data_IF_598159373951
#
_entry.id   IF_598159373951
#
_cell.length_a   1.000
_cell.length_b   1.000
_cell.length_c   1.000
_cell.angle_alpha   90.00
_cell.angle_beta   90.00
_cell.angle_gamma   90.00
#
_symmetry.space_group_name_H-M   'P 1'
#
loop_
_entity.id
_entity.type
_entity.pdbx_description
1 polymer ?
#
# COMPACT_ATOMS: atom_id res chain seq x y z
N UNK A 1 36.99 0.62 48.44
CA UNK A 1 36.60 0.29 47.10
C UNK A 1 37.95 0.77 46.35
N UNK A 2 39.10 0.10 46.14
CA UNK A 2 40.55 0.36 46.30
C UNK A 2 40.79 0.46 44.74
N UNK A 3 41.72 1.09 44.63
CA UNK A 3 42.60 1.16 43.68
C UNK A 3 42.89 0.57 42.70
N UNK A 4 43.29 -0.57 43.40
CA UNK A 4 43.42 -2.06 42.99
C UNK A 4 42.43 -2.47 41.96
N UNK A 5 40.98 -2.27 42.04
CA UNK A 5 39.86 -2.66 40.98
C UNK A 5 40.01 -1.39 39.94
N UNK A 6 40.57 -0.65 40.07
CA UNK A 6 39.96 0.52 38.80
C UNK A 6 41.80 0.47 37.90
N UNK A 7 42.90 0.00 38.54
CA UNK A 7 43.89 -0.59 37.42
C UNK A 7 43.23 -1.97 37.03
N UNK A 8 42.84 -2.75 37.50
CA UNK A 8 42.92 -4.04 37.31
C UNK A 8 41.52 -3.60 35.93
N UNK A 9 40.40 -3.30 35.57
CA UNK A 9 39.58 -2.59 34.80
C UNK A 9 39.80 -2.00 33.62
N UNK A 10 41.24 -0.93 34.20
CA UNK A 10 41.51 -0.08 33.08
C UNK A 10 42.60 -1.17 32.08
N UNK A 11 43.82 -1.99 32.72
CA UNK A 11 43.95 -3.38 31.86
C UNK A 11 43.79 -4.07 31.10
N UNK A 12 42.28 -5.02 31.61
CA UNK A 12 41.02 -5.57 30.95
C UNK A 12 40.67 -4.52 29.79
N UNK A 13 40.46 -3.77 30.23
CA UNK A 13 39.54 -2.72 28.76
C UNK A 13 40.72 -2.72 27.50
N UNK A 14 41.91 -2.16 28.34
CA UNK A 14 43.18 -1.95 27.01
C UNK A 14 43.35 -3.12 26.53
N UNK A 15 43.37 -4.23 27.51
CA UNK A 15 43.63 -5.84 26.31
C UNK A 15 42.53 -5.95 25.36
N UNK A 16 41.29 -5.52 25.62
CA UNK A 16 39.84 -6.12 25.01
C UNK A 16 40.13 -5.35 23.43
N UNK A 17 40.80 -3.70 24.06
CA UNK A 17 41.21 -2.83 23.18
C UNK A 17 42.09 -3.40 22.08
N UNK A 18 43.01 -3.43 22.45
CA UNK A 18 44.29 -3.62 22.15
C UNK A 18 43.97 -5.39 20.70
N UNK A 19 43.66 -6.27 21.53
CA UNK A 19 42.83 -7.42 21.11
C UNK A 19 41.98 -7.14 19.52
N UNK A 20 40.84 -6.58 20.39
CA UNK A 20 39.97 -5.98 18.82
C UNK A 20 40.79 -5.34 18.03
N UNK A 21 41.66 -4.25 18.20
CA UNK A 21 42.50 -3.76 16.80
C UNK A 21 43.05 -4.80 16.33
N UNK A 22 44.21 -5.86 17.42
CA UNK A 22 44.59 -6.62 16.17
C UNK A 22 44.34 -7.64 15.22
N UNK A 23 42.88 -7.96 16.07
CA UNK A 23 41.77 -9.14 15.30
C UNK A 23 41.16 -7.83 13.90
N UNK A 24 40.86 -7.07 14.25
CA UNK A 24 40.54 -6.18 13.08
C UNK A 24 41.54 -6.07 11.81
N UNK A 25 42.89 -5.61 12.62
CA UNK A 25 43.89 -5.37 11.68
C UNK A 25 44.23 -6.59 10.62
N UNK A 26 44.28 -7.43 11.33
CA UNK A 26 44.35 -9.42 11.04
C UNK A 26 42.88 -9.52 9.73
N UNK A 27 41.89 -9.42 10.29
CA UNK A 27 41.05 -9.55 9.07
C UNK A 27 40.95 -8.63 7.64
N UNK A 28 41.84 -7.11 7.72
CA UNK A 28 41.77 -6.11 7.22
C UNK A 28 43.09 -6.56 6.30
N UNK A 29 43.84 -6.92 6.97
CA UNK A 29 45.36 -7.94 6.21
C UNK A 29 44.41 -9.22 5.20
N UNK A 30 43.99 -10.16 5.49
CA UNK A 30 43.34 -11.81 5.41
C UNK A 30 42.43 -11.35 4.48
N UNK A 31 41.98 -10.29 3.75
CA UNK A 31 40.86 -10.14 2.60
C UNK A 31 39.29 -9.83 3.41
N UNK A 32 39.60 -8.93 4.16
CA UNK A 32 38.13 -8.76 4.82
C UNK A 32 37.56 -7.04 3.83
N UNK A 33 38.66 -6.72 3.40
CA UNK A 33 38.63 -5.35 2.56
C UNK A 33 37.84 -5.54 1.71
N UNK A 34 38.13 -7.22 1.36
CA UNK A 34 37.77 -7.51 -0.12
C UNK A 34 35.87 -7.51 -0.31
N UNK A 35 35.47 -7.87 1.06
CA UNK A 35 34.06 -7.92 1.57
C UNK A 35 33.31 -6.59 1.77
N UNK A 36 34.22 -5.56 2.36
CA UNK A 36 33.84 -4.31 2.39
C UNK A 36 33.84 -3.26 0.89
N UNK A 37 35.14 -4.07 0.35
CA UNK A 37 35.23 -3.31 -1.45
C UNK A 37 33.62 -4.03 -2.30
N UNK A 38 33.41 -5.09 -2.31
CA UNK A 38 32.51 -5.60 -2.29
C UNK A 38 30.88 -4.77 -2.18
N UNK A 39 30.55 -4.68 -0.73
CA UNK A 39 30.05 -3.74 -0.14
C UNK A 39 29.61 -3.03 -0.37
N UNK A 40 30.85 -1.90 -0.37
CA UNK A 40 30.72 -0.61 -1.20
C UNK A 40 30.43 -0.59 -2.47
N UNK A 41 30.63 -1.42 -3.54
CA UNK A 41 30.41 -1.64 -5.12
C UNK A 41 29.17 -1.62 -4.84
N UNK A 42 28.37 -2.71 -4.07
CA UNK A 42 27.14 -3.16 -4.38
C UNK A 42 26.02 -1.73 -4.02
N UNK A 43 26.61 -1.31 -2.67
CA UNK A 43 25.95 0.65 -2.15
C UNK A 43 26.04 1.49 -3.39
N UNK A 44 27.31 1.72 -3.86
CA UNK A 44 27.18 2.46 -4.87
C UNK A 44 26.46 2.26 -6.47
N UNK A 45 26.33 0.98 -6.50
CA UNK A 45 25.73 0.46 -7.51
C UNK A 45 24.29 0.50 -7.32
N UNK A 46 23.50 0.31 -5.90
CA UNK A 46 22.44 0.31 -5.59
C UNK A 46 22.08 1.78 -5.63
N UNK A 47 23.00 2.74 -5.08
CA UNK A 47 22.57 4.21 -5.32
C UNK A 47 22.38 4.62 -6.43
N UNK A 48 23.66 4.39 -7.38
CA UNK A 48 23.40 4.64 -8.78
C UNK A 48 21.96 4.22 -9.41
N UNK A 49 21.56 3.18 -9.17
CA UNK A 49 20.55 2.39 -9.57
C UNK A 49 19.07 3.38 -8.88
N UNK A 50 18.75 3.45 -7.80
CA UNK A 50 17.88 4.50 -7.60
C UNK A 50 17.70 5.70 -7.71
N UNK A 51 19.44 6.24 -8.57
CA UNK A 51 19.47 7.85 -9.11
C UNK A 51 18.65 7.42 -10.12
N UNK A 52 18.52 6.38 -11.21
CA UNK A 52 18.33 6.53 -12.58
C UNK A 52 16.77 6.21 -12.73
N UNK A 53 16.20 5.06 -11.24
CA UNK A 53 15.28 5.17 -11.50
C UNK A 53 14.06 6.35 -10.89
N UNK A 54 14.87 7.16 -10.17
CA UNK A 54 14.29 8.75 -10.21
C UNK A 54 14.37 9.50 -11.20
N UNK A 55 15.09 9.39 -11.71
CA UNK A 55 15.60 10.11 -13.52
C UNK A 55 14.70 9.63 -14.26
N UNK A 56 14.26 8.05 -14.26
CA UNK A 56 13.17 7.80 -15.03
C UNK A 56 11.89 8.58 -14.98
N UNK A 57 11.61 7.89 -13.45
CA UNK A 57 10.29 8.61 -12.96
C UNK A 57 9.99 9.70 -12.96
N UNK A 58 10.70 10.78 -12.97
CA UNK A 58 11.07 12.29 -13.27
C UNK A 58 10.65 12.76 -14.77
N UNK A 59 11.05 11.88 -16.04
CA UNK A 59 10.99 12.15 -16.79
C UNK A 59 9.37 11.99 -17.46
N UNK A 60 8.70 10.84 -16.85
CA UNK A 60 6.99 10.02 -17.20
C UNK A 60 6.44 11.76 -16.91
N UNK A 61 5.65 12.25 -18.02
CA UNK A 61 4.52 13.36 -17.78
C UNK A 61 3.20 12.26 -17.22
N UNK A 62 2.78 12.81 -16.06
CA UNK A 62 1.88 12.13 -15.68
C UNK A 62 0.42 12.84 -15.95
N UNK A 63 -0.76 11.98 -15.97
CA UNK A 63 -1.88 12.82 -16.24
C UNK A 63 -3.08 12.10 -15.00
N UNK A 64 -3.43 13.42 -14.51
CA UNK A 64 -4.50 13.21 -13.52
C UNK A 64 -6.26 13.18 -14.44
N UNK A 65 -6.93 12.28 -14.20
CA UNK A 65 -8.46 12.15 -14.51
C UNK A 65 -9.38 11.79 -13.46
N UNK A 66 -9.60 12.76 -13.57
CA UNK A 66 -11.11 12.94 -12.67
C UNK A 66 -12.19 12.24 -13.03
N UNK A 67 -12.49 10.99 -12.34
CA UNK A 67 -13.73 10.04 -12.97
C UNK A 67 -15.50 10.47 -12.31
N UNK A 68 -16.10 10.96 -12.81
CA UNK A 68 -17.86 10.95 -12.36
C UNK A 68 -18.34 10.05 -12.72
N UNK A 69 -18.61 9.43 -12.53
CA UNK A 69 -19.97 7.60 -13.17
C UNK A 69 -21.44 8.47 -13.04
N UNK A 70 -22.34 8.52 -13.33
CA UNK A 70 -23.82 8.91 -13.07
C UNK A 70 -24.17 7.93 -12.82
N UNK A 71 -25.59 7.42 -12.36
CA UNK A 71 -26.22 6.51 -11.07
C UNK A 71 -26.03 5.61 -12.25
N UNK A 72 -25.55 4.22 -11.71
CA UNK A 72 -25.57 2.77 -12.05
C UNK A 72 -26.34 1.98 -11.32
N UNK A 73 -26.83 0.86 -11.80
CA UNK A 73 -27.41 -0.40 -11.12
C UNK A 73 -25.92 -1.25 -10.20
N UNK A 74 -26.63 -2.16 -9.47
CA UNK A 74 -25.59 -3.00 -8.77
C UNK A 74 -24.05 -3.08 -9.41
N UNK A 75 -23.61 -3.88 -10.81
CA UNK A 75 -22.88 -4.32 -10.98
C UNK A 75 -21.73 -4.06 -11.34
N UNK A 76 -21.41 -2.60 -10.42
CA UNK A 76 -19.99 -1.54 -10.39
C UNK A 76 -18.84 -2.70 -10.12
N UNK A 77 -19.02 -3.25 -8.97
CA UNK A 77 -17.76 -3.96 -8.65
C UNK A 77 -17.30 -4.98 -9.31
N UNK A 78 -18.09 -5.71 -10.10
CA UNK A 78 -17.48 -6.30 -11.57
C UNK A 78 -16.92 -6.02 -12.61
N UNK A 79 -17.72 -4.79 -13.02
CA UNK A 79 -17.36 -3.88 -13.84
C UNK A 79 -15.81 -3.43 -13.54
N UNK A 80 -15.27 -2.88 -12.04
CA UNK A 80 -14.33 -2.49 -11.95
C UNK A 80 -12.66 -3.99 -11.96
N UNK A 81 -13.34 -4.80 -11.56
CA UNK A 81 -12.49 -6.11 -12.09
C UNK A 81 -12.20 -6.04 -13.37
N UNK A 82 -13.06 -5.68 -13.85
CA UNK A 82 -13.04 -5.81 -15.51
C UNK A 82 -12.19 -4.66 -16.08
N UNK A 83 -12.23 -3.34 -15.57
CA UNK A 83 -11.43 -2.36 -16.02
C UNK A 83 -9.92 -2.52 -15.42
N UNK A 84 -9.77 -2.92 -14.16
CA UNK A 84 -8.43 -3.67 -13.65
C UNK A 84 -7.91 -4.65 -14.78
N UNK A 85 -8.81 -5.90 -15.25
CA UNK A 85 -8.14 -6.31 -16.26
C UNK A 85 -8.25 -6.17 -17.72
N UNK A 86 -8.74 -5.13 -18.05
CA UNK A 86 -8.35 -4.24 -19.22
C UNK A 86 -6.55 -2.90 -19.02
N UNK A 87 -6.32 -2.46 -17.51
CA UNK A 87 -5.67 -1.54 -17.17
C UNK A 87 -4.46 -2.57 -17.32
N UNK A 88 -4.75 -3.76 -16.72
CA UNK A 88 -3.32 -4.89 -17.32
C UNK A 88 -2.58 -5.27 -18.20
N UNK A 89 -3.43 -4.80 -19.29
CA UNK A 89 -2.69 -5.16 -20.34
C UNK A 89 -1.69 -3.86 -20.83
N UNK A 90 -2.02 -3.05 -20.28
CA UNK A 90 -0.69 -2.22 -20.60
C UNK A 90 0.98 -2.22 -19.37
N UNK A 91 0.62 -3.57 -19.21
CA UNK A 91 2.18 -4.43 -18.76
C UNK A 91 3.26 -4.23 -19.95
N UNK A 92 4.16 -3.68 -19.84
CA UNK A 92 5.49 -3.56 -21.15
C UNK A 92 6.34 -4.57 -20.38
N UNK A 93 6.92 -5.40 -21.35
CA UNK A 93 8.13 -5.93 -20.81
C UNK A 93 8.84 -5.51 -20.45
N UNK A 94 10.47 -5.50 -19.50
CA UNK A 94 11.04 -4.82 -19.02
C UNK A 94 12.69 -5.50 -19.31
N UNK A 95 13.57 -5.57 -20.15
CA UNK A 95 14.77 -6.14 -19.95
C UNK A 95 16.31 -5.95 -18.88
N UNK A 96 16.69 -6.90 -18.36
CA UNK A 96 17.27 -6.79 -17.19
C UNK A 96 18.07 -5.61 -17.50
N UNK A 97 18.95 -5.08 -18.53
CA UNK A 97 19.45 -3.60 -18.74
C UNK A 97 19.21 -2.75 -18.50
N UNK A 98 17.21 -2.83 -19.13
CA UNK A 98 16.64 -1.61 -18.81
C UNK A 98 16.15 -1.31 -17.52
N UNK A 99 15.75 -2.52 -16.89
CA UNK A 99 15.79 -2.50 -15.39
C UNK A 99 16.91 -1.82 -14.73
N UNK A 100 18.19 -2.44 -14.65
CA UNK A 100 19.20 -2.39 -13.37
C UNK A 100 20.28 -1.22 -14.28
N UNK A 101 20.64 -0.99 -15.43
CA UNK A 101 21.52 0.02 -15.88
C UNK A 101 20.94 1.14 -16.19
N UNK A 102 19.93 1.26 -16.69
CA UNK A 102 18.90 2.80 -17.23
C UNK A 102 17.83 2.65 -16.28
N UNK A 103 17.72 2.08 -15.28
CA UNK A 103 16.23 2.27 -14.47
C UNK A 103 15.36 2.47 -14.71
N UNK A 104 15.02 1.44 -15.97
CA UNK A 104 13.39 1.53 -16.59
C UNK A 104 12.73 1.14 -15.40
N UNK A 105 11.50 1.33 -15.46
CA UNK A 105 10.52 -0.01 -14.51
C UNK A 105 9.02 0.74 -14.82
N UNK A 106 8.26 -0.55 -14.55
CA UNK A 106 6.48 -0.05 -14.88
C UNK A 106 6.38 1.00 -13.99
N UNK A 107 5.48 1.77 -14.87
CA UNK A 107 4.85 3.28 -14.86
C UNK A 107 3.66 2.59 -13.97
N UNK A 108 3.35 3.30 -12.61
CA UNK A 108 2.24 3.25 -11.95
C UNK A 108 0.83 3.80 -12.01
N UNK A 109 -0.19 3.52 -11.80
CA UNK A 109 -1.24 3.68 -11.47
C UNK A 109 -1.60 4.18 -10.37
N UNK A 110 -2.42 5.19 -9.75
CA UNK A 110 -2.78 5.36 -8.68
C UNK A 110 -3.85 5.81 -8.87
N UNK A 111 -4.77 5.12 -7.93
CA UNK A 111 -6.44 5.05 -7.81
C UNK A 111 -6.36 5.74 -6.50
N UNK A 112 -7.42 6.81 -6.64
CA UNK A 112 -7.09 8.09 -5.35
C UNK A 112 -9.05 8.02 -5.17
N UNK A 113 -9.35 7.90 -4.17
CA UNK A 113 -10.86 8.25 -3.06
C UNK A 113 -10.79 9.82 -2.49
N UNK A 114 -10.78 10.61 -2.77
CA UNK A 114 -10.44 12.04 -2.09
C UNK A 114 -11.99 12.13 -1.54
N UNK A 115 -11.73 13.23 0.02
CA UNK A 115 -12.44 13.76 0.13
C UNK A 115 -12.39 15.16 -0.04
N UNK A 116 -12.46 16.07 -0.33
CA UNK A 116 -12.17 17.32 0.53
C UNK A 116 -13.44 18.06 1.05
N UNK A 117 -13.08 18.60 2.30
CA UNK A 117 -14.35 18.90 3.04
C UNK A 117 -15.55 17.72 2.99
N UNK A 118 -15.71 16.60 2.48
CA UNK A 118 -16.84 15.87 2.66
C UNK A 118 -17.45 15.57 1.39
N UNK A 119 -16.89 16.45 -0.07
CA UNK A 119 -17.10 15.99 -1.30
C UNK A 119 -16.07 14.88 -1.74
N UNK A 120 -16.37 13.76 -2.38
CA UNK A 120 -16.09 12.59 -2.37
C UNK A 120 -15.56 12.51 -4.46
N UNK A 121 -14.13 12.55 -4.56
CA UNK A 121 -13.72 12.46 -6.06
C UNK A 121 -13.19 11.25 -5.88
N UNK A 122 -13.11 10.72 -7.38
CA UNK A 122 -12.56 9.41 -8.07
C UNK A 122 -11.47 10.11 -8.76
N UNK A 123 -9.87 10.28 -8.44
CA UNK A 123 -8.89 10.43 -9.45
C UNK A 123 -8.15 9.32 -9.63
N UNK A 124 -7.59 9.13 -10.90
CA UNK A 124 -6.98 8.44 -11.85
C UNK A 124 -5.70 9.15 -12.28
N UNK A 125 -4.76 8.70 -11.55
CA UNK A 125 -3.43 9.06 -11.79
C UNK A 125 -2.68 7.78 -13.09
N UNK A 126 -2.43 8.84 -14.35
CA UNK A 126 -1.49 7.39 -15.31
C UNK A 126 -0.50 8.28 -16.17
N UNK A 127 0.09 7.69 -16.31
CA UNK A 127 0.94 8.10 -17.57
C UNK A 127 0.59 8.71 -18.75
N UNK A 128 1.06 9.85 -19.39
CA UNK A 128 0.93 9.98 -20.40
C UNK A 128 0.32 9.26 -21.58
N UNK A 129 1.64 8.05 -21.58
CA UNK A 129 1.56 7.46 -22.78
C UNK A 129 0.43 6.31 -22.93
N UNK A 130 -0.30 6.25 -21.18
CA UNK A 130 -1.61 4.71 -20.80
C UNK A 130 -2.63 5.61 -20.43
N UNK A 131 -2.53 7.04 -20.99
CA UNK A 131 -4.30 7.80 -20.89
C UNK A 131 -5.51 7.01 -21.52
N UNK A 132 -5.04 7.38 -22.67
CA UNK A 132 -5.65 6.22 -23.79
C UNK A 132 -6.15 4.80 -23.81
N UNK A 133 -5.35 4.10 -23.32
CA UNK A 133 -5.88 2.70 -22.28
C UNK A 133 -6.33 3.00 -21.32
N UNK A 134 -6.12 3.41 -20.24
CA UNK A 134 -7.36 3.81 -19.02
C UNK A 134 -8.46 4.46 -19.31
N UNK A 135 -8.46 5.54 -20.16
CA UNK A 135 -9.36 6.00 -20.52
C UNK A 135 -10.38 4.75 -21.46
N UNK A 136 -9.75 3.98 -22.38
CA UNK A 136 -10.64 2.73 -22.84
C UNK A 136 -11.24 1.93 -22.07
N UNK A 137 -10.19 1.89 -20.93
CA UNK A 137 -10.87 0.31 -20.04
C UNK A 137 -11.81 1.24 -19.01
N UNK A 138 -12.28 2.29 -18.66
CA UNK A 138 -12.98 3.07 -17.99
C UNK A 138 -14.60 3.41 -18.71
N UNK A 139 -14.35 3.59 -19.83
CA UNK A 139 -15.55 4.15 -20.74
C UNK A 139 -16.16 2.47 -21.28
N UNK A 140 -15.06 1.16 -21.41
CA UNK A 140 -15.58 -0.25 -22.08
C UNK A 140 -16.33 -0.37 -20.81
N UNK A 141 -16.46 -0.40 -19.42
CA UNK A 141 -17.39 -0.65 -17.67
C UNK A 141 -18.28 0.12 -17.67
N UNK A 142 -18.07 1.79 -18.28
CA UNK A 142 -18.35 3.02 -17.35
C UNK A 142 -18.81 3.39 -19.08
N UNK A 143 -19.78 3.65 -19.40
CA UNK A 143 -20.01 4.10 -20.75
C UNK A 143 -20.00 5.70 -20.83
N UNK A 144 -21.21 6.25 -19.69
CA UNK A 144 -21.39 7.35 -19.58
C UNK A 144 -20.46 8.22 -18.67
N UNK A 145 -19.41 7.53 -18.02
CA UNK A 145 -18.84 8.28 -17.52
C UNK A 145 -17.96 9.57 -17.72
N UNK A 146 -18.38 10.02 -17.28
CA UNK A 146 -17.30 11.58 -17.65
C UNK A 146 -15.84 11.82 -16.63
N UNK A 147 -14.89 12.08 -17.74
CA UNK A 147 -13.39 12.00 -17.90
C UNK A 147 -13.37 13.21 -17.82
N UNK A 148 -12.49 13.89 -16.94
CA UNK A 148 -11.93 15.21 -17.40
C UNK A 148 -10.01 15.25 -16.28
N UNK A 149 -9.34 15.79 -17.47
CA UNK A 149 -7.60 15.94 -16.72
C UNK A 149 -7.97 17.36 -16.23
N UNK A 150 -7.67 16.96 -14.74
CA UNK A 150 -7.37 18.25 -13.60
C UNK A 150 -6.01 18.36 -13.05
N UNK A 151 -5.35 18.84 -12.43
CA UNK A 151 -4.37 19.27 -11.45
C UNK A 151 -3.86 18.31 -10.58
N UNK A 152 -3.28 18.09 -9.75
CA UNK A 152 -3.32 17.06 -8.66
C UNK A 152 -3.13 17.90 -7.78
N UNK A 153 -4.84 17.45 -7.05
CA UNK A 153 -5.09 18.27 -5.75
C UNK A 153 -3.89 18.17 -4.91
N UNK A 154 -2.62 17.88 -4.78
CA UNK A 154 -1.76 17.50 -3.65
C UNK A 154 -0.87 18.79 -3.87
N UNK A 155 -0.78 19.46 -4.93
CA UNK A 155 -0.05 20.80 -4.84
C UNK A 155 -0.71 21.59 -3.83
N UNK A 156 -2.17 21.53 -4.35
CA UNK A 156 -2.98 22.76 -3.18
C UNK A 156 -2.62 22.78 -1.82
N UNK A 157 -1.66 21.30 -1.57
CA UNK A 157 -0.92 21.27 0.38
C UNK A 157 -0.22 21.96 0.00
N UNK A 158 0.21 22.81 0.61
CA UNK A 158 1.58 23.82 0.57
C UNK A 158 2.37 22.89 1.71
N UNK A 159 3.58 23.04 1.69
CA UNK A 159 4.34 22.32 2.47
C UNK A 159 5.77 23.26 3.74
N UNK A 160 4.87 23.65 4.64
CA UNK A 160 5.70 23.55 5.94
C UNK A 160 4.90 22.73 6.93
N UNK A 161 5.52 21.53 7.08
CA UNK A 161 5.06 20.85 8.22
C UNK A 161 6.17 20.83 9.22
N UNK A 162 5.65 21.91 10.40
CA UNK A 162 6.69 21.55 11.28
C UNK A 162 5.96 22.06 12.80
N UNK A 163 6.23 22.65 13.57
CA UNK A 163 5.70 23.36 14.77
C UNK A 163 4.72 24.18 14.33
N UNK A 164 5.47 24.92 13.44
CA UNK A 164 4.89 26.48 13.19
C UNK A 164 3.32 26.29 12.50
N UNK A 165 3.07 24.95 11.76
CA UNK A 165 2.34 24.88 10.60
C UNK A 165 0.96 24.61 11.22
N UNK A 166 0.23 25.81 10.40
CA UNK A 166 -1.50 25.91 10.42
C UNK A 166 -2.17 24.57 10.53
N UNK A 167 -1.71 23.29 9.49
CA UNK A 167 -2.28 22.24 9.27
C UNK A 167 -1.23 20.77 10.07
N UNK A 168 -2.11 20.04 10.95
CA UNK A 168 -1.43 18.37 11.34
C UNK A 168 -2.15 17.39 10.25
N UNK A 169 -1.02 16.22 10.11
CA UNK A 169 -1.92 15.34 9.36
C UNK A 169 -1.49 14.03 9.98
N UNK A 170 -2.03 13.00 9.23
CA UNK A 170 -2.04 11.61 10.40
C UNK A 170 -1.83 10.81 8.89
N UNK A 171 -0.96 10.02 8.70
CA UNK A 171 -1.39 8.48 7.59
C UNK A 171 -0.79 7.54 7.77
N UNK A 172 -0.70 6.72 7.23
CA UNK A 172 0.19 5.12 6.98
C UNK A 172 -0.40 4.70 5.81
N UNK A 173 0.78 3.98 5.78
CA UNK A 173 0.78 2.71 4.36
C UNK A 173 -0.05 1.07 5.13
N UNK A 174 -0.60 0.45 4.71
CA UNK A 174 -0.90 -0.49 4.94
C UNK A 174 -0.24 -1.63 4.41
N UNK A 175 0.25 -3.04 5.17
CA UNK A 175 0.46 -4.46 4.86
C UNK A 175 -0.30 -4.98 4.92
N UNK A 176 -0.10 -6.61 4.19
CA UNK A 176 -1.01 -7.85 4.42
C UNK A 176 -0.27 -8.29 5.57
N UNK A 177 -0.85 -9.26 6.41
CA UNK A 177 -0.67 -9.77 7.77
C UNK A 177 0.00 -11.32 7.45
N UNK A 178 -0.52 -11.56 6.64
CA UNK A 178 -0.13 -13.02 5.81
C UNK A 178 0.54 -12.85 4.49
N UNK A 179 1.26 -13.72 4.50
CA UNK A 179 1.85 -13.85 2.50
C UNK A 179 0.88 -13.61 1.44
N UNK A 180 1.48 -13.34 0.68
CA UNK A 180 0.50 -12.51 -0.23
C UNK A 180 -0.08 -13.61 -1.09
N UNK A 181 -0.28 -14.83 -1.41
CA UNK A 181 -0.70 -15.25 -2.01
C UNK A 181 -2.23 -16.05 -1.09
N UNK A 182 -2.70 -15.61 0.14
CA UNK A 182 -3.78 -15.43 0.97
C UNK A 182 -4.74 -14.28 0.62
N UNK A 183 -5.69 -14.68 0.12
CA UNK A 183 -6.60 -13.57 0.07
C UNK A 183 -7.15 -12.62 0.65
N UNK A 184 -7.23 -11.39 0.77
CA UNK A 184 -8.06 -10.49 1.34
C UNK A 184 -9.93 -10.86 1.15
N UNK A 185 -10.66 -10.23 1.69
CA UNK A 185 -11.86 -10.77 1.44
C UNK A 185 -12.63 -9.74 0.10
N UNK A 186 -13.29 -10.34 -0.61
CA UNK A 186 -13.62 -9.48 -1.75
C UNK A 186 -15.06 -9.45 -1.98
N UNK A 187 -15.55 -8.84 -3.05
CA UNK A 187 -16.80 -8.46 -2.77
C UNK A 187 -18.12 -9.81 -2.91
N UNK A 188 -17.57 -10.68 -3.66
CA UNK A 188 -18.24 -11.84 -3.64
C UNK A 188 -18.75 -11.99 -1.98
N UNK A 189 -17.79 -12.14 -1.36
CA UNK A 189 -17.94 -12.49 -0.04
C UNK A 189 -19.17 -11.10 1.22
N UNK A 190 -19.44 -10.52 0.01
CA UNK A 190 -20.62 -9.63 1.02
C UNK A 190 -21.91 -9.56 0.31
N UNK A 191 -21.77 -10.22 -0.56
CA UNK A 191 -23.03 -11.00 -1.52
C UNK A 191 -23.84 -11.55 -0.62
N UNK A 192 -24.95 -11.65 0.06
CA UNK A 192 -25.24 -12.65 0.88
C UNK A 192 -26.52 -13.52 -0.55
N UNK A 193 -26.30 -14.67 -0.60
CA UNK A 193 -27.02 -15.42 -1.61
C UNK A 193 -29.01 -15.20 -1.02
N UNK A 194 -29.27 -14.71 0.10
CA UNK A 194 -30.32 -14.88 -0.02
C UNK A 194 -31.40 -13.12 -0.04
N UNK A 195 -30.51 -12.38 -0.44
CA UNK A 195 -30.28 -11.02 0.08
C UNK A 195 -30.32 -10.34 -1.64
N UNK A 196 -31.90 -10.06 -1.95
CA UNK A 196 -32.02 -9.15 -3.41
C UNK A 196 -30.55 -7.97 -3.52
N UNK A 197 -30.17 -7.81 -2.50
CA UNK A 197 -29.48 -6.09 -1.94
C UNK A 197 -28.30 -6.67 -1.70
N UNK A 198 -27.22 -5.92 -2.74
CA UNK A 198 -26.07 -5.94 -2.75
C UNK A 198 -25.23 -5.36 -1.53
N UNK A 199 -24.45 -5.84 -0.73
CA UNK A 199 -24.33 -4.74 0.07
C UNK A 199 -22.28 -3.97 -0.56
N UNK A 200 -22.38 -2.82 -0.64
CA UNK A 200 -21.52 -1.98 -1.13
C UNK A 200 -19.94 -2.25 0.36
N UNK A 201 -19.18 -2.60 -0.24
CA UNK A 201 -17.87 -2.83 0.76
C UNK A 201 -17.15 -1.70 0.94
N UNK A 202 -17.64 -0.89 0.26
CA UNK A 202 -16.67 0.53 0.45
C UNK A 202 -17.85 1.80 0.93
N UNK A 203 -19.41 1.17 1.32
CA UNK A 203 -20.13 2.37 1.74
C UNK A 203 -19.54 2.74 3.08
N UNK A 204 -18.98 1.99 4.29
CA UNK A 204 -18.80 2.39 5.25
C UNK A 204 -17.53 3.51 5.38
N UNK A 205 -16.70 3.50 4.33
CA UNK A 205 -15.30 3.94 4.12
C UNK A 205 -15.93 5.58 2.93
N UNK A 206 -16.59 5.41 2.51
CA UNK A 206 -17.63 6.95 1.80
C UNK A 206 -18.56 7.63 2.40
N UNK A 207 -18.82 6.86 3.14
CA UNK A 207 -19.86 7.63 4.76
C UNK A 207 -19.15 8.24 5.84
N UNK A 208 -18.03 7.62 6.19
CA UNK A 208 -17.02 8.38 6.90
C UNK A 208 -16.12 9.51 5.90
N UNK A 209 -15.78 9.02 4.76
CA UNK A 209 -15.24 10.22 4.02
C UNK A 209 -15.86 11.54 3.50
N UNK A 210 -17.33 11.26 3.48
CA UNK A 210 -18.42 12.21 3.19
C UNK A 210 -18.63 13.02 4.62
N UNK A 211 -18.66 12.54 5.70
CA UNK A 211 -18.46 12.99 7.29
C UNK A 211 -17.65 13.83 7.59
N UNK A 212 -17.13 14.47 6.48
CA UNK A 212 -15.49 15.03 7.72
C UNK A 212 -16.08 16.45 7.55
N UNK A 213 -15.62 17.80 8.53
CA UNK A 213 -15.55 19.18 8.27
C UNK A 213 -15.05 19.88 6.97
N UNK A 214 -15.34 21.35 6.95
CA UNK A 214 -14.79 21.80 5.95
C UNK A 214 -13.13 21.62 6.03
N UNK A 215 -12.69 22.45 5.07
CA UNK A 215 -10.76 22.54 5.19
C UNK A 215 -10.23 20.92 5.77
N UNK A 216 -11.29 19.92 6.10
CA UNK A 216 -10.65 18.48 6.20
C UNK A 216 -10.33 17.43 4.91
N UNK A 217 -9.14 17.35 4.74
CA UNK A 217 -8.81 16.59 3.63
C UNK A 217 -8.41 14.74 3.95
N UNK A 218 -9.60 13.86 3.34
CA UNK A 218 -8.66 11.90 3.40
C UNK A 218 -8.68 11.87 2.15
N UNK A 219 -7.72 11.23 1.74
CA UNK A 219 -7.14 10.70 0.83
C UNK A 219 -6.53 8.79 1.04
N UNK A 220 -7.61 7.99 0.18
CA UNK A 220 -7.20 6.57 0.05
C UNK A 220 -6.35 6.67 -1.09
N UNK A 221 -5.45 6.26 -1.41
CA UNK A 221 -4.53 6.00 -2.38
C UNK A 221 -4.00 4.59 -2.54
N UNK A 222 -4.48 4.27 -3.77
CA UNK A 222 -4.06 2.49 -3.73
C UNK A 222 -3.07 2.89 -5.59
N UNK A 223 -1.75 2.79 -4.64
CA UNK A 223 -1.00 2.49 -6.16
C UNK A 223 -0.84 1.34 -6.65
N UNK A 224 -0.82 1.23 -7.97
CA UNK A 224 -1.24 -0.33 -8.69
C UNK A 224 0.07 -0.54 -10.29
N UNK A 225 0.92 -1.78 -10.16
CA UNK A 225 1.57 -1.94 -11.16
C UNK A 225 1.31 -2.98 -11.93
N UNK A 226 0.86 -3.23 -12.72
CA UNK A 226 0.88 -4.83 -13.80
C UNK A 226 1.92 -5.29 -13.39
N UNK A 227 1.55 -6.98 -12.52
CA UNK A 227 2.48 -7.62 -12.16
C UNK A 227 3.52 -8.70 -13.16
N UNK A 228 4.55 -9.36 -12.68
CA UNK A 228 5.14 -10.52 -13.47
C UNK A 228 4.50 -11.73 -13.07
N UNK A 229 4.11 -12.04 -11.69
CA UNK A 229 3.44 -12.90 -11.71
C UNK A 229 4.62 -14.06 -11.12
N UNK A 230 5.68 -13.82 -10.54
CA UNK A 230 6.32 -14.19 -9.97
C UNK A 230 6.36 -15.10 -8.64
N UNK A 231 5.31 -14.30 -7.69
CA UNK A 231 4.83 -14.74 -6.43
C UNK A 231 4.27 -16.01 -6.53
N UNK A 232 3.15 -16.46 -7.80
CA UNK A 232 2.74 -17.14 -7.71
C UNK A 232 3.33 -18.54 -7.50
N UNK A 233 4.19 -18.69 -8.01
CA UNK A 233 5.25 -20.09 -7.66
C UNK A 233 5.50 -20.15 -6.09
N UNK A 234 5.38 -19.18 -5.43
CA UNK A 234 5.13 -18.89 -3.91
C UNK A 234 3.95 -19.40 -3.35
N UNK A 235 2.82 -19.07 -3.92
CA UNK A 235 1.72 -19.61 -3.87
C UNK A 235 1.29 -21.11 -4.15
N UNK A 236 1.93 -21.34 -5.30
CA UNK A 236 1.49 -22.68 -5.75
C UNK A 236 2.54 -24.13 -4.95
N UNK A 237 3.15 -23.24 -3.87
CA UNK A 237 4.14 -24.27 -3.15
C UNK A 237 3.75 -24.33 -1.72
N UNK A 238 2.74 -23.24 -1.39
CA UNK A 238 2.07 -22.80 -0.29
C UNK A 238 0.83 -24.14 -0.01
N UNK A 239 0.00 -24.16 -1.52
CA UNK A 239 -1.10 -24.89 -1.79
C UNK A 239 -0.43 -26.13 -1.22
N UNK A 240 0.69 -26.51 -2.07
CA UNK A 240 0.99 -27.90 -1.75
C UNK A 240 1.38 -28.12 -1.21
N UNK A 241 1.84 -27.31 0.24
CA UNK A 241 2.06 -27.29 1.99
C UNK A 241 0.59 -27.47 2.81
N UNK A 242 -0.45 -26.65 1.88
CA UNK A 242 -1.35 -26.96 2.90
C UNK A 242 -2.20 -28.37 2.57
N UNK A 243 -1.46 -28.76 1.38
CA UNK A 243 -2.71 -30.06 0.93
C UNK A 243 -1.46 -31.58 1.41
N UNK A 244 -0.58 -31.16 2.28
CA UNK A 244 0.18 -32.06 3.26
C UNK A 244 1.22 -32.96 2.20
N UNK A 245 1.58 -32.25 1.19
CA UNK A 245 2.45 -33.09 0.22
C UNK A 245 4.06 -32.65 0.19
N UNK A 246 3.95 -31.86 1.32
CA UNK A 246 5.81 -31.70 1.45
C UNK A 246 5.89 -32.12 3.07
N UNK A 247 5.20 -32.17 3.78
CA UNK A 247 5.04 -32.37 5.39
C UNK A 247 5.23 -33.96 5.25
N UNK A 248 4.35 -34.82 4.89
CA UNK A 248 4.58 -36.35 4.26
C UNK A 248 5.73 -37.13 3.82
N UNK A 249 5.95 -36.33 2.23
CA UNK A 249 7.21 -36.59 2.28
C UNK A 249 8.65 -36.73 3.01
N UNK A 250 8.96 -36.18 3.80
CA UNK A 250 9.74 -36.24 4.23
C UNK A 250 10.09 -37.56 5.57
N UNK A 251 8.86 -38.03 5.80
CA UNK A 251 8.22 -38.94 6.99
C UNK A 251 8.20 -40.40 6.53
N UNK A 252 7.68 -40.44 5.05
CA UNK A 252 7.53 -42.27 4.64
C UNK A 252 7.43 -41.85 2.89
N UNK A 253 8.56 -42.55 2.17
CA UNK A 253 8.68 -42.56 0.71
C UNK A 253 8.00 -43.28 0.26
N UNK A 254 6.67 -43.99 0.52
CA UNK A 254 5.76 -44.34 0.38
C UNK A 254 4.46 -44.09 -0.57
N UNK A 255 4.49 -42.08 0.40
CA UNK A 255 3.27 -41.09 0.10
C UNK A 255 3.64 -40.94 -1.08
N UNK A 256 4.19 -40.89 -2.08
CA UNK A 256 4.17 -40.49 -3.90
C UNK A 256 3.11 -40.70 -4.56
N UNK A 257 2.17 -42.14 -4.30
CA UNK A 257 1.30 -42.31 -4.97
C UNK A 257 -0.08 -41.67 -4.81
N UNK A 258 -0.42 -40.81 -3.86
CA UNK A 258 -1.78 -40.50 -3.53
C UNK A 258 -2.12 -38.76 -3.22
N UNK A 259 -2.52 -38.14 -4.76
CA UNK A 259 -2.52 -36.86 -4.97
C UNK A 259 -4.57 -36.78 -4.93
N UNK A 260 -4.96 -37.90 -5.25
CA UNK A 260 -6.73 -37.55 -5.00
C UNK A 260 -7.19 -37.81 -3.73
N UNK A 261 -6.69 -38.70 -2.78
CA UNK A 261 -7.45 -38.91 -1.18
C UNK A 261 -7.49 -37.65 -0.33
N UNK A 262 -6.01 -37.05 -0.19
CA UNK A 262 -6.06 -36.03 0.63
C UNK A 262 -6.61 -34.75 0.83
N UNK A 263 -7.41 -34.74 -0.31
CA UNK A 263 -8.32 -33.59 -0.47
C UNK A 263 -9.71 -33.76 0.39
N UNK A 264 -9.83 -35.37 0.42
CA UNK A 264 -10.67 -35.80 1.43
C UNK A 264 -10.84 -35.88 2.83
N UNK A 265 -9.59 -35.79 3.28
CA UNK A 265 -9.32 -35.83 5.17
C UNK A 265 -8.92 -34.45 5.42
N UNK A 266 -9.20 -33.49 4.61
CA UNK A 266 -8.66 -32.01 5.25
C UNK A 266 -10.10 -31.13 5.83
N UNK A 267 -9.76 -30.21 6.61
CA UNK A 267 -10.94 -29.64 7.18
C UNK A 267 -11.62 -28.52 6.39
N UNK A 268 -12.80 -28.19 6.87
CA UNK A 268 -13.96 -27.38 5.47
C UNK A 268 -13.24 -26.17 5.40
N UNK A 269 -12.28 -25.94 6.69
CA UNK A 269 -11.75 -24.75 6.98
C UNK A 269 -10.31 -24.50 6.08
N UNK A 270 -9.87 -25.68 6.05
CA UNK A 270 -8.12 -25.78 4.93
C UNK A 270 -8.78 -25.84 2.93
N UNK A 271 -9.83 -26.34 3.42
CA UNK A 271 -10.57 -26.46 1.81
C UNK A 271 -11.23 -25.28 1.36
N UNK A 272 -11.53 -24.39 2.13
CA UNK A 272 -12.05 -22.65 2.02
C UNK A 272 -10.79 -21.67 1.86
N UNK A 273 -9.62 -22.17 2.45
CA UNK A 273 -8.09 -21.31 2.13
C UNK A 273 -7.61 -21.95 1.25
N UNK A 274 -7.54 -22.79 1.10
CA UNK A 274 -6.72 -23.26 -0.05
C UNK A 274 -7.81 -23.01 -1.67
N UNK A 275 -8.82 -23.33 -1.45
CA UNK A 275 -9.67 -22.94 -2.75
C UNK A 275 -9.60 -21.28 -3.16
N UNK A 276 -9.69 -20.60 -1.89
CA UNK A 276 -9.18 -18.86 -1.99
C UNK A 276 -8.15 -18.74 -2.46
N UNK A 277 -6.70 -19.33 -2.08
CA UNK A 277 -5.01 -19.46 -2.59
C UNK A 277 -5.56 -19.17 -4.25
N UNK A 278 -5.89 -20.83 -4.83
CA UNK A 278 -6.10 -20.91 -5.82
C UNK A 278 -6.90 -20.13 -6.61
N UNK A 279 -8.16 -19.74 -6.29
CA UNK A 279 -8.89 -18.53 -6.61
C UNK A 279 -8.25 -17.65 -7.28
N UNK A 280 -7.21 -16.50 -5.77
CA UNK A 280 -6.74 -15.53 -6.36
C UNK A 280 -5.31 -15.74 -7.23
N UNK A 281 -4.32 -17.27 -7.15
CA UNK A 281 -3.51 -17.22 -8.70
C UNK A 281 -4.08 -17.47 -9.85
N UNK A 282 -5.46 -17.70 -10.16
CA UNK A 282 -5.67 -17.77 -11.48
C UNK A 282 -6.31 -16.41 -11.91
N UNK A 283 -6.21 -15.09 -10.71
CA UNK A 283 -6.23 -13.99 -11.47
C UNK A 283 -5.41 -13.44 -11.70
N UNK A 284 -5.44 -12.02 -12.97
CA UNK A 284 -4.42 -11.54 -12.72
C UNK A 284 -4.01 -10.78 -11.44
N UNK A 285 -2.51 -10.01 -11.37
CA UNK A 285 -2.54 -9.51 -10.38
C UNK A 285 -1.61 -8.39 -10.47
N UNK A 286 -1.61 -7.29 -9.79
CA UNK A 286 -0.79 -6.05 -9.78
C UNK A 286 0.27 -6.01 -8.36
N UNK A 287 1.39 -5.69 -8.36
CA UNK A 287 1.92 -5.15 -7.28
C UNK A 287 1.58 -3.97 -6.80
N UNK A 288 0.82 -3.76 -5.56
CA UNK A 288 0.09 -3.06 -5.00
C UNK A 288 0.50 -2.29 -3.59
N UNK A 289 -0.06 -1.49 -3.19
CA UNK A 289 0.14 -0.11 -1.93
C UNK A 289 -1.17 0.09 -1.58
N UNK A 290 -1.39 -0.15 -0.44
CA UNK A 290 -2.15 0.96 0.07
C UNK A 290 -2.06 1.92 0.87
N UNK A 291 -2.60 3.26 0.87
CA UNK A 291 -2.18 4.37 2.12
C UNK A 291 -3.25 4.83 1.94
N UNK A 292 -3.19 5.56 3.01
CA UNK A 292 -4.26 6.53 3.93
C UNK A 292 -3.85 7.75 4.37
N UNK A 293 -4.24 8.92 3.98
CA UNK A 293 -3.56 10.33 4.64
C UNK A 293 -4.94 11.35 5.13
N UNK A 294 -4.92 11.87 6.26
CA UNK A 294 -5.84 12.58 7.12
C UNK A 294 -5.10 13.68 7.31
N UNK A 295 -5.61 14.90 6.47
CA UNK A 295 -5.03 16.64 6.87
C UNK A 295 -6.19 17.24 7.13
N UNK A 296 -5.75 17.75 8.50
CA UNK A 296 -6.58 19.10 9.04
C UNK A 296 -6.08 20.22 9.14
N UNK A 297 -6.83 21.27 9.85
CA UNK A 297 -5.96 22.63 10.38
C UNK A 297 -6.04 21.88 11.75
N UNK A 298 -4.75 22.75 12.44
CA UNK A 298 -4.73 21.83 13.66
C UNK A 298 -5.68 21.99 14.59
N UNK A 299 -6.33 23.05 14.78
CA UNK A 299 -7.59 23.33 15.77
C UNK A 299 -8.86 22.13 15.45
N UNK A 300 -9.10 21.85 14.20
CA UNK A 300 -10.34 21.10 13.80
C UNK A 300 -9.02 19.00 13.88
N UNK A 301 -8.32 19.34 14.19
CA UNK A 301 -7.73 17.65 13.67
C UNK A 301 -7.77 16.76 14.72
N UNK A 302 -9.16 15.76 14.27
CA UNK A 302 -9.60 15.11 15.16
C UNK A 302 -8.98 14.02 14.96
N UNK A 303 -7.81 13.28 14.99
CA UNK A 303 -7.05 12.35 14.76
C UNK A 303 -7.56 11.00 15.08
N UNK A 304 -8.47 10.83 16.47
CA UNK A 304 -8.65 9.34 17.34
C UNK A 304 -9.90 8.94 16.56
N UNK A 305 -10.86 9.66 16.44
CA UNK A 305 -11.79 9.54 15.75
C UNK A 305 -12.12 9.59 14.24
N UNK A 306 -11.05 9.81 13.28
CA UNK A 306 -11.33 9.39 12.30
C UNK A 306 -10.59 8.76 11.51
N UNK A 307 -9.49 8.33 12.39
CA UNK A 307 -8.63 7.36 12.38
C UNK A 307 -9.24 6.02 12.40
N UNK A 308 -9.94 5.84 13.88
CA UNK A 308 -10.66 4.52 14.34
C UNK A 308 -11.57 3.88 12.90
N UNK A 309 -12.17 5.09 12.29
CA UNK A 309 -13.44 5.10 11.69
C UNK A 309 -12.47 4.84 9.87
N UNK A 310 -11.84 4.85 9.67
CA UNK A 310 -11.14 5.08 8.03
C UNK A 310 -10.56 3.27 8.50
N UNK A 311 -9.55 3.37 9.77
CA UNK A 311 -8.87 1.67 9.79
C UNK A 311 -9.72 0.96 9.92
N UNK A 312 -11.31 1.04 10.80
CA UNK A 312 -12.05 0.58 10.90
C UNK A 312 -12.93 0.14 9.51
N UNK A 313 -13.27 1.03 8.89
CA UNK A 313 -13.75 0.91 7.32
C UNK A 313 -12.79 -0.18 6.44
N UNK A 314 -11.47 -0.06 6.48
CA UNK A 314 -10.98 -1.04 6.36
C UNK A 314 -10.82 -2.24 6.62
N UNK A 315 -10.93 -2.13 7.61
CA UNK A 315 -11.05 -4.16 8.33
C UNK A 315 -11.70 -4.83 8.22
N UNK A 316 -12.88 -4.02 7.41
CA UNK A 316 -14.08 -5.20 6.70
C UNK A 316 -13.29 -6.12 5.67
N UNK A 317 -12.43 -5.65 5.25
CA UNK A 317 -11.40 -6.90 4.20
C UNK A 317 -10.74 -7.90 4.48
N UNK A 318 -10.95 -7.60 6.27
CA UNK A 318 -9.84 -8.84 6.70
C UNK A 318 -11.15 -10.58 6.64
N UNK A 319 -10.25 -11.20 6.71
CA UNK A 319 -11.19 -13.04 7.02
C UNK A 319 -9.95 -13.66 7.53
N UNK A 320 -10.97 -14.16 8.95
CA UNK A 320 -9.94 -14.49 9.79
C UNK A 320 -9.12 -15.66 9.37
N UNK A 321 -9.50 -16.66 8.71
CA UNK A 321 -8.11 -17.85 7.97
C UNK A 321 -7.32 -17.53 7.11
N UNK A 322 -7.52 -15.90 6.60
CA UNK A 322 -6.91 -15.60 5.37
C UNK A 322 -6.57 -14.62 5.50
N UNK A 323 -6.31 -13.37 4.72
CA UNK A 323 -5.69 -12.10 4.85
C UNK A 323 -6.53 -10.91 5.35
N UNK A 324 -5.61 -9.70 5.55
CA UNK A 324 -6.04 -8.41 6.20
C UNK A 324 -4.96 -7.71 6.17
N UNK A 325 -5.68 -6.51 5.80
CA UNK A 325 -4.73 -4.99 6.04
C UNK A 325 -4.59 -4.16 7.11
N UNK A 326 -3.46 -4.49 7.65
CA UNK A 326 -3.01 -3.75 9.01
C UNK A 326 -2.07 -2.36 8.58
N UNK A 327 -2.56 -1.86 9.59
CA UNK A 327 -1.53 -0.49 9.46
C UNK A 327 -0.18 -0.58 9.63
N UNK A 328 0.63 -0.19 8.81
CA UNK A 328 2.58 -0.73 8.78
C UNK A 328 2.60 0.76 10.00
N UNK A 329 2.97 0.21 11.27
CA UNK A 329 3.51 1.26 12.22
C UNK A 329 4.58 1.60 11.84
N UNK A 330 5.95 1.38 11.12
CA UNK A 330 7.09 1.98 10.88
C UNK A 330 6.35 3.38 9.71
N UNK A 331 5.71 3.27 8.56
CA UNK A 331 5.35 4.32 7.90
C UNK A 331 4.18 4.87 8.74
N UNK A 332 3.81 4.49 9.79
CA UNK A 332 2.62 5.36 10.34
C UNK A 332 3.26 6.91 10.98
N UNK A 333 2.60 8.23 10.71
CA UNK A 333 2.94 9.06 10.99
C UNK A 333 2.77 9.17 13.12
N UNK A 334 3.31 8.31 13.82
CA UNK A 334 2.90 7.87 15.57
C UNK A 334 4.52 7.71 15.65
N UNK A 335 4.72 8.39 16.94
CA UNK A 335 6.44 7.48 17.41
C UNK A 335 5.39 6.50 18.29
N UNK A 336 5.85 5.27 18.26
CA UNK A 336 5.74 3.94 18.76
C UNK A 336 5.67 3.92 20.36
N UNK A 337 5.09 3.75 21.27
CA UNK A 337 4.63 3.87 22.77
C UNK A 337 6.66 3.33 23.15
N UNK A 338 6.76 2.08 22.95
CA UNK A 338 8.40 1.69 22.90
C UNK A 338 9.56 2.01 22.50
N UNK A 339 9.22 3.31 21.54
CA UNK A 339 10.38 4.07 20.76
C UNK A 339 9.88 5.50 21.95
N UNK A 340 9.23 5.64 22.02
CA UNK A 340 8.68 7.23 22.98
C UNK A 340 9.47 7.24 24.24
N UNK A 341 9.35 5.84 25.02
CA UNK A 341 9.79 5.28 26.28
C UNK A 341 11.30 5.50 26.73
N UNK A 342 11.94 5.06 25.44
CA UNK A 342 13.83 4.99 25.36
C UNK A 342 14.37 6.08 25.30
N UNK A 343 13.71 7.08 24.29
CA UNK A 343 14.34 8.24 23.98
C UNK A 343 13.97 9.54 24.36
N UNK A 344 14.91 10.64 24.91
CA UNK A 344 14.25 11.97 25.19
C UNK A 344 12.98 12.82 24.16
N UNK A 345 12.21 13.36 24.61
CA UNK A 345 10.99 14.11 23.81
C UNK A 345 11.64 14.98 22.24
N UNK A 346 12.57 15.70 22.51
CA UNK A 346 13.22 16.05 21.26
C UNK A 346 13.49 15.16 20.56
N UNK A 347 14.12 13.76 20.08
CA UNK A 347 14.52 12.92 19.21
C UNK A 347 12.88 12.98 19.08
N UNK A 348 12.18 12.50 19.54
CA UNK A 348 10.70 11.63 19.45
C UNK A 348 9.87 12.70 18.42
N UNK A 349 10.37 13.74 18.38
CA UNK A 349 9.89 14.73 17.92
C UNK A 349 10.28 15.50 16.19
N UNK A 350 11.72 14.99 16.06
CA UNK A 350 12.38 15.14 15.06
C UNK A 350 11.74 13.70 14.09
N UNK A 351 11.86 12.86 14.54
CA UNK A 351 11.54 11.03 14.05
C UNK A 351 10.38 11.80 13.74
N UNK A 352 8.94 11.89 14.75
CA UNK A 352 8.11 12.00 14.04
C UNK A 352 7.45 13.83 12.77
N UNK A 353 8.56 14.46 12.76
CA UNK A 353 8.41 15.62 11.62
C UNK A 353 9.50 14.84 10.31
N UNK A 354 10.27 13.88 10.44
CA UNK A 354 10.90 12.71 9.53
C UNK A 354 9.91 12.01 8.89
N UNK A 355 8.74 11.44 9.24
CA UNK A 355 8.38 10.52 9.33
C UNK A 355 6.96 11.22 8.21
N UNK A 356 6.62 12.08 9.24
CA UNK A 356 5.38 13.07 8.26
C UNK A 356 6.48 13.78 7.09
N UNK A 357 6.92 14.20 6.84
CA UNK A 357 7.86 14.45 5.44
C UNK A 357 7.78 13.52 4.34
N UNK A 358 8.04 12.40 5.19
CA UNK A 358 8.32 11.47 4.29
C UNK A 358 7.21 10.72 3.74
N UNK A 359 6.00 10.85 4.34
CA UNK A 359 4.96 10.27 4.01
C UNK A 359 4.69 11.19 2.93
N UNK A 360 4.26 12.21 2.84
CA UNK A 360 3.97 13.41 2.44
C UNK A 360 4.77 13.40 1.05
N UNK A 361 5.99 13.34 0.83
CA UNK A 361 6.65 12.85 -0.13
C UNK A 361 5.82 12.03 -1.21
N UNK A 362 6.14 10.63 -0.20
CA UNK A 362 5.54 9.26 -1.04
C UNK A 362 4.33 9.96 -1.71
N UNK A 363 3.08 10.33 -0.99
CA UNK A 363 2.17 10.63 -1.42
C UNK A 363 1.86 11.78 -2.59
N UNK A 364 2.83 12.95 -2.91
CA UNK A 364 2.61 13.01 -3.61
C UNK A 364 3.39 12.63 -5.04
N UNK A 365 4.48 12.09 -4.72
CA UNK A 365 5.35 10.99 -6.16
C UNK A 365 4.75 9.97 -6.18
N UNK A 366 3.50 9.31 -5.72
CA UNK A 366 2.62 8.12 -5.88
C UNK A 366 3.80 7.37 -5.88
N UNK A 367 4.89 7.77 -4.93
CA UNK A 367 5.93 6.56 -4.79
C UNK A 367 5.34 5.00 -4.59
N UNK A 368 6.21 3.94 -4.88
CA UNK A 368 6.13 2.55 -4.47
C UNK A 368 7.38 2.50 -3.47
N UNK A 369 8.40 3.22 -3.49
CA UNK A 369 9.87 3.21 -2.58
C UNK A 369 8.85 3.67 -1.04
N UNK A 370 9.39 3.10 0.04
CA UNK A 370 9.17 3.53 1.48
C UNK A 370 7.79 2.45 2.15
N UNK A 371 8.09 1.32 2.84
CA UNK A 371 7.11 0.62 2.89
C UNK A 371 6.80 -0.87 2.07
N UNK A 372 6.39 -1.87 3.05
CA UNK A 372 6.38 -2.96 1.76
C UNK A 372 5.28 -3.47 0.87
N UNK A 373 5.38 -3.13 -0.50
CA UNK A 373 4.22 -3.80 -0.94
C UNK A 373 3.68 -5.01 -1.10
N UNK A 374 3.05 -5.18 -1.96
CA UNK A 374 2.48 -6.66 -2.00
C UNK A 374 1.34 -6.89 -2.78
N UNK A 375 0.87 -8.26 -3.81
CA UNK A 375 0.35 -8.48 -4.67
C UNK A 375 -1.09 -8.88 -4.33
N UNK A 376 -2.03 -8.00 -4.58
CA UNK A 376 -3.19 -8.00 -4.47
C UNK A 376 -3.59 -8.29 -6.15
N UNK A 377 -4.71 -9.08 -6.26
CA UNK A 377 -5.83 -9.66 -7.72
C UNK A 377 -6.73 -8.53 -7.92
N UNK A 378 -7.18 -8.61 -9.19
CA UNK A 378 -7.98 -7.79 -10.22
C UNK A 378 -9.48 -7.64 -9.23
N UNK A 379 -9.84 -8.84 -8.58
CA UNK A 379 -11.00 -9.12 -7.73
C UNK A 379 -10.95 -8.27 -6.56
N UNK A 380 -9.07 -8.01 -5.96
CA UNK A 380 -9.16 -7.52 -4.36
C UNK A 380 -9.11 -6.16 -4.51
N UNK A 381 -8.43 -5.71 -6.05
CA UNK A 381 -8.33 -4.19 -6.29
C UNK A 381 -9.67 -3.90 -6.43
N UNK A 382 -10.51 -4.43 -7.03
CA UNK A 382 -12.22 -4.00 -7.62
C UNK A 382 -12.95 -3.73 -6.18
N UNK A 383 -12.62 -4.87 -5.42
CA UNK A 383 -13.27 -4.25 -4.31
C UNK A 383 -12.61 -3.42 -3.10
N UNK A 384 -11.66 -3.25 -3.51
CA UNK A 384 -10.97 -2.03 -2.73
C UNK A 384 -11.18 -0.24 -3.12
N UNK A 385 -11.13 -0.44 -4.56
CA UNK A 385 -11.86 0.63 -5.50
C UNK A 385 -12.76 -0.05 -6.64
N UNK A 386 -13.76 0.66 -6.44
CA UNK A 386 -15.26 0.92 -7.07
C UNK A 386 -15.52 2.42 -7.07
N UNK A 387 -16.37 2.65 -8.06
CA UNK A 387 -17.51 3.87 -8.35
C UNK A 387 -18.64 3.39 -7.13
N UNK A 388 -19.09 4.27 -5.99
CA UNK A 388 -20.05 4.41 -5.84
C UNK A 388 -21.56 3.24 -5.85
N UNK A 389 -22.22 2.81 -5.50
CA UNK A 389 -23.21 2.53 -5.57
C UNK A 389 -24.52 3.69 -5.06
N UNK A 390 -25.95 3.94 -5.42
CA UNK A 390 -26.82 4.71 -5.83
C UNK A 390 -26.83 5.54 -4.18
N UNK A 391 -27.10 5.17 -3.02
CA UNK A 391 -27.36 5.31 -1.70
C UNK A 391 -26.35 5.68 -1.32
N UNK A 392 -24.99 5.77 -1.34
CA UNK A 392 -23.73 6.64 -1.05
C UNK A 392 -23.53 7.39 -1.35
N UNK A 393 -24.25 7.56 -3.03
CA UNK A 393 -24.10 8.77 -3.93
C UNK A 393 -24.44 9.99 -3.55
N UNK A 394 -25.82 9.77 -3.18
CA UNK A 394 -27.25 10.37 -2.68
C UNK A 394 -26.65 11.83 -1.73
N UNK A 395 -26.24 11.22 -0.48
CA UNK A 395 -25.28 11.80 0.53
C UNK A 395 -24.34 12.66 0.01
N UNK A 396 -23.67 12.30 -1.06
CA UNK A 396 -22.87 13.27 -1.02
C UNK A 396 -23.55 14.52 -2.37
N UNK A 397 -23.95 14.26 -2.87
CA UNK A 397 -24.99 15.00 -4.04
C UNK A 397 -25.75 16.22 -2.63
N UNK A 398 -26.21 15.08 -1.92
CA UNK A 398 -27.00 16.47 -0.72
C UNK A 398 -26.37 17.39 -0.03
N UNK A 399 -25.09 17.23 0.18
CA UNK A 399 -23.81 17.70 0.74
C UNK A 399 -23.46 18.68 0.23
N UNK A 400 -23.14 18.53 -1.54
CA UNK A 400 -23.25 19.69 -2.49
C UNK A 400 -23.86 20.37 -2.85
N UNK A 401 -25.07 20.14 -2.67
CA UNK A 401 -26.29 21.28 -2.79
C UNK A 401 -26.74 22.20 -1.66
N UNK A 402 -26.23 21.61 0.19
CA UNK A 402 -26.26 22.07 1.11
C UNK A 402 -25.21 23.19 0.88
N UNK A 403 -23.90 22.64 0.22
CA UNK A 403 -23.08 23.45 0.78
C UNK A 403 -22.78 24.67 -0.69
N UNK A 404 -23.59 24.87 -1.46
CA UNK A 404 -23.66 25.63 -2.79
C UNK A 404 -23.93 26.63 -2.15
N UNK A 405 -24.95 27.19 -1.10
CA UNK A 405 -25.01 28.05 -0.50
C UNK A 405 -23.72 28.65 0.42
N UNK A 406 -22.74 28.40 0.78
CA UNK A 406 -21.44 28.54 1.11
C UNK A 406 -20.58 28.73 0.35
N UNK A 407 -19.53 29.93 0.32
CA UNK A 407 -18.85 30.11 -0.30
C UNK A 407 -17.84 29.22 -1.04
N UNK A 408 -17.52 28.96 -2.41
CA UNK A 408 -16.81 27.78 -2.90
C UNK A 408 -15.75 27.85 -1.89
N UNK A 409 -15.27 26.13 -1.88
CA UNK A 409 -13.90 26.09 -1.00
C UNK A 409 -12.73 26.16 -2.34
N UNK A 410 -12.99 27.05 -3.09
CA UNK A 410 -11.56 27.41 -4.37
C UNK A 410 -10.57 28.64 -3.55
N UNK A 411 -10.28 27.95 -2.11
CA UNK A 411 -8.93 28.51 -1.47
C UNK A 411 -7.50 28.08 -2.02
N UNK A 412 -6.84 29.32 -3.13
CA UNK A 412 -5.97 28.85 -3.06
C UNK A 412 -5.15 29.08 -1.46
N UNK A 413 -4.58 28.23 -0.46
CA UNK A 413 -4.09 28.77 0.64
C UNK A 413 -2.72 29.68 0.07
#
# INVERSE_FOLDING_TARGET
MNIFEGQFLADVMTQTFVGLSSDFEFALIHGAWAFFALYLFYAMFYIRFHHKNDEFLARAEWVFLRVSVPEMPSPSIMAAEQMFTQMHGTKKPIDWRQHWVLGEQRLNFSFEIVSLGGVIRYIIRTAREDVEAAKAAIYSQYPDAELAEVGDYMDAIKTPYGPDSSYDFWGCDFRLDKPDCYPIKVFENFEHRAAETILDPLAGLLEAMANIEPEEIITVQILAVPDDEDWKEAGLKEVERLKGIKGSAAENPDLERAPYSLMMHLSEKDKEVINGIQKKLSKLSFKAKVRVLYIAPRDKFRKKTRLSTIVGSIRQFSVADMNSLKQNLWTETLVPTRVAERFEGKHNAEVLLWKKRELIKNFKKRDLWGGRTYHLSTEELGSLFHFPLEDVRKTSIEKIEARKGEPPVNLPV
#
